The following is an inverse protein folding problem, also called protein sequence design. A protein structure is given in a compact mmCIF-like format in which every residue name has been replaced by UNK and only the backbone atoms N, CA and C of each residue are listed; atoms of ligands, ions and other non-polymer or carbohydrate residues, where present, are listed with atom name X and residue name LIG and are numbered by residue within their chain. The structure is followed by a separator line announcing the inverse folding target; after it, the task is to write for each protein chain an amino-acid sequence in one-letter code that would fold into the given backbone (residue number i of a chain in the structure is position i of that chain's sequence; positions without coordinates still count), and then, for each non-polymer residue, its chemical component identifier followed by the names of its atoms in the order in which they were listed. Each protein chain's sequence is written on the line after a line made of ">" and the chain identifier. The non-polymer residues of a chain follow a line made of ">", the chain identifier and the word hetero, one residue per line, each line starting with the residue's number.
data_IF_545509763956
#
_entry.id   IF_545509763956
#
_cell.length_a   1.000
_cell.length_b   1.000
_cell.length_c   1.000
_cell.angle_alpha   90.00
_cell.angle_beta   90.00
_cell.angle_gamma   90.00
#
_symmetry.space_group_name_H-M   'P 1'
#
loop_
_entity.id
_entity.type
_entity.pdbx_description
1 polymer ?
#
# COMPACT_ATOMS: atom_id res chain seq x y z
N UNK A 1 5.09 0.82 -15.74
CA UNK A 1 5.91 -0.54 -16.10
C UNK A 1 5.01 -1.81 -15.27
N UNK A 2 5.08 -2.62 -16.65
CA UNK A 2 4.65 -3.85 -15.77
C UNK A 2 5.41 -4.86 -14.80
N UNK A 3 4.92 -5.95 -14.15
CA UNK A 3 5.51 -6.36 -13.00
C UNK A 3 6.47 -7.61 -13.99
N UNK A 4 7.29 -7.91 -13.77
CA UNK A 4 8.61 -8.62 -14.03
C UNK A 4 7.88 -10.45 -14.45
N UNK A 5 7.24 -10.93 -12.81
CA UNK A 5 6.51 -11.74 -13.24
C UNK A 5 4.93 -11.45 -12.29
N UNK A 6 4.08 -12.42 -13.16
CA UNK A 6 2.63 -12.18 -12.76
C UNK A 6 1.81 -13.90 -12.97
N UNK A 7 0.89 -14.24 -11.81
CA UNK A 7 -0.23 -15.06 -12.07
C UNK A 7 -1.13 -14.65 -12.42
N UNK A 8 -1.79 -15.81 -13.58
CA UNK A 8 -3.10 -14.65 -13.73
C UNK A 8 -3.78 -16.66 -13.67
N UNK A 9 -5.29 -16.27 -12.56
CA UNK A 9 -5.86 -17.36 -11.96
C UNK A 9 -7.24 -17.01 -12.84
N UNK A 10 -8.04 -17.19 -13.54
CA UNK A 10 -9.08 -17.65 -14.36
C UNK A 10 -9.31 -19.12 -15.33
N UNK A 11 -10.21 -19.59 -14.72
CA UNK A 11 -10.61 -20.64 -15.65
C UNK A 11 -11.38 -20.66 -16.99
N UNK A 12 -11.09 -19.49 -17.71
CA UNK A 12 -11.27 -19.47 -18.91
C UNK A 12 -10.66 -19.39 -19.68
N UNK A 13 -10.04 -20.73 -20.30
CA UNK A 13 -8.90 -20.83 -21.20
C UNK A 13 -8.15 -20.24 -22.42
N UNK A 14 -9.41 -19.76 -23.12
CA UNK A 14 -9.60 -18.58 -23.91
C UNK A 14 -8.68 -17.12 -23.75
N UNK A 15 -9.64 -16.45 -22.59
CA UNK A 15 -9.04 -15.13 -22.06
C UNK A 15 -8.22 -15.29 -21.34
N UNK A 16 -7.68 -16.31 -20.41
CA UNK A 16 -6.11 -16.52 -19.99
C UNK A 16 -4.66 -16.67 -21.07
N UNK A 17 -5.38 -17.30 -22.24
CA UNK A 17 -4.25 -17.53 -23.58
C UNK A 17 -4.12 -15.92 -24.11
N UNK A 18 -4.92 -15.15 -24.23
CA UNK A 18 -4.98 -14.18 -25.14
C UNK A 18 -4.34 -13.13 -24.02
N UNK A 19 -4.86 -13.00 -23.05
CA UNK A 19 -4.31 -12.23 -21.69
C UNK A 19 -3.00 -12.37 -21.88
N UNK A 20 -2.32 -13.75 -21.79
CA UNK A 20 -0.95 -13.90 -21.25
C UNK A 20 -0.12 -13.63 -22.33
N UNK A 21 -0.56 -14.57 -23.96
CA UNK A 21 0.06 -13.31 -25.16
C UNK A 21 0.46 -11.85 -25.02
N UNK A 22 -0.84 -11.22 -25.14
CA UNK A 22 -0.79 -9.67 -24.97
C UNK A 22 0.28 -9.39 -24.00
N UNK A 23 0.23 -9.45 -22.10
CA UNK A 23 1.15 -8.97 -21.77
C UNK A 23 2.58 -9.14 -21.74
N UNK A 24 3.04 -11.09 -21.77
CA UNK A 24 4.04 -11.46 -22.42
C UNK A 24 4.88 -10.61 -23.24
N UNK A 25 4.43 -10.17 -24.90
CA UNK A 25 4.53 -9.34 -25.93
C UNK A 25 5.18 -7.94 -25.09
N UNK A 26 5.03 -7.65 -23.91
CA UNK A 26 5.27 -6.67 -23.47
C UNK A 26 6.09 -6.77 -22.68
N UNK A 27 6.67 -7.65 -22.06
CA UNK A 27 7.80 -8.60 -21.15
C UNK A 27 7.49 -8.32 -19.80
N UNK A 28 6.14 -8.95 -19.28
CA UNK A 28 5.82 -9.39 -18.28
C UNK A 28 6.27 -11.02 -18.52
N UNK A 29 6.67 -12.05 -17.57
CA UNK A 29 6.33 -13.36 -17.00
C UNK A 29 4.84 -13.77 -16.77
N UNK A 30 4.30 -14.28 -16.94
CA UNK A 30 3.20 -14.66 -17.62
C UNK A 30 2.94 -16.28 -16.74
N UNK A 31 2.63 -16.70 -15.95
CA UNK A 31 2.08 -18.06 -15.53
C UNK A 31 0.64 -18.18 -15.12
N UNK A 32 0.16 -18.96 -16.05
CA UNK A 32 -1.47 -18.95 -15.88
C UNK A 32 -2.40 -20.77 -15.19
N UNK A 33 -2.55 -20.16 -14.28
CA UNK A 33 -3.46 -21.47 -13.42
C UNK A 33 -5.12 -20.88 -13.78
N UNK A 34 -5.27 -22.58 -14.00
CA UNK A 34 -6.83 -22.59 -14.38
C UNK A 34 -8.09 -22.48 -12.94
N UNK A 35 -7.29 -22.59 -11.68
CA UNK A 35 -8.29 -22.50 -10.51
C UNK A 35 -6.95 -22.07 -9.27
N UNK A 36 -7.43 -21.76 -8.08
CA UNK A 36 -6.61 -21.72 -6.92
C UNK A 36 -6.07 -22.49 -6.38
N UNK A 37 -6.62 -23.90 -6.75
CA UNK A 37 -5.53 -25.23 -6.12
C UNK A 37 -4.27 -24.86 -6.84
N UNK A 38 -4.76 -24.76 -8.24
CA UNK A 38 -3.25 -25.04 -9.22
C UNK A 38 -2.02 -24.25 -8.55
N UNK A 39 -2.72 -22.76 -8.00
CA UNK A 39 -1.93 -21.83 -7.78
C UNK A 39 -1.35 -22.25 -6.53
N UNK A 40 -1.88 -22.99 -5.37
CA UNK A 40 -1.54 -23.20 -4.30
C UNK A 40 -0.81 -24.51 -4.03
N UNK A 41 -1.18 -25.38 -4.66
CA UNK A 41 -0.20 -26.54 -4.96
C UNK A 41 1.42 -25.87 -5.86
N UNK A 42 1.44 -24.99 -6.20
CA UNK A 42 2.53 -24.13 -7.40
C UNK A 42 4.19 -24.43 -5.85
N UNK A 43 4.92 -24.85 -6.08
CA UNK A 43 6.48 -24.79 -5.34
C UNK A 43 6.38 -23.03 -4.60
N UNK A 44 6.31 -21.90 -5.60
CA UNK A 44 5.98 -20.95 -4.92
C UNK A 44 4.82 -19.70 -5.30
N UNK A 45 3.89 -20.54 -4.46
CA UNK A 45 2.77 -19.44 -4.89
C UNK A 45 2.40 -18.21 -4.65
N UNK A 46 3.28 -17.61 -3.89
CA UNK A 46 3.07 -16.47 -3.45
C UNK A 46 4.76 -15.33 -3.46
N UNK A 47 5.20 -15.70 -4.91
CA UNK A 47 6.65 -15.27 -5.43
C UNK A 47 6.82 -14.66 -6.31
N UNK A 48 5.26 -14.61 -6.94
CA UNK A 48 4.67 -13.26 -7.93
C UNK A 48 5.04 -12.12 -7.75
N UNK A 49 5.61 -11.00 -8.30
CA UNK A 49 5.23 -9.61 -8.27
C UNK A 49 3.76 -8.99 -8.73
N UNK A 50 2.88 -9.89 -9.18
CA UNK A 50 1.35 -9.36 -8.83
C UNK A 50 0.67 -10.79 -9.49
N UNK A 51 -0.71 -10.70 -9.20
CA UNK A 51 -1.64 -11.59 -9.20
C UNK A 51 -3.16 -10.86 -10.18
N UNK A 52 -3.55 -11.73 -11.05
CA UNK A 52 -4.63 -11.86 -11.43
C UNK A 52 -5.92 -12.69 -11.12
N UNK A 53 -7.04 -12.12 -11.04
CA UNK A 53 -7.64 -13.42 -10.09
C UNK A 53 -9.40 -13.16 -10.33
N UNK A 54 -9.67 -14.22 -10.82
CA UNK A 54 -11.41 -14.33 -10.92
C UNK A 54 -11.69 -14.58 -9.97
N UNK A 55 -12.69 -14.19 -9.66
CA UNK A 55 -13.69 -14.41 -7.96
C UNK A 55 -14.53 -16.01 -8.76
N UNK A 56 -15.19 -16.02 -9.91
CA UNK A 56 -15.84 -17.46 -10.37
C UNK A 56 -14.94 -18.42 -10.40
N UNK A 57 -14.10 -18.82 -9.51
CA UNK A 57 -13.41 -20.02 -9.83
C UNK A 57 -14.00 -21.38 -8.88
N UNK A 58 -13.26 -22.49 -9.98
CA UNK A 58 -13.83 -23.63 -9.34
C UNK A 58 -13.16 -24.27 -7.97
N UNK A 59 -13.38 -24.35 -6.79
CA UNK A 59 -12.94 -24.60 -5.90
C UNK A 59 -13.36 -23.80 -4.63
N UNK A 60 -12.10 -23.39 -4.28
CA UNK A 60 -11.89 -22.16 -3.24
C UNK A 60 -12.31 -21.08 -4.55
N UNK A 61 -13.12 -20.01 -3.53
CA UNK A 61 -13.60 -18.80 -4.31
C UNK A 61 -12.36 -17.98 -3.77
N UNK A 62 -12.64 -17.00 -5.24
CA UNK A 62 -11.61 -16.73 -6.15
C UNK A 62 -11.45 -15.14 -4.65
N UNK A 63 -12.82 -14.72 -3.98
CA UNK A 63 -12.64 -13.93 -2.73
C UNK A 63 -11.43 -14.38 -1.18
N UNK A 64 -11.83 -15.74 -1.35
CA UNK A 64 -10.92 -16.53 -0.36
C UNK A 64 -9.05 -16.51 -0.61
N UNK A 65 -9.27 -16.74 -1.96
CA UNK A 65 -7.67 -16.46 -2.56
C UNK A 65 -7.19 -15.12 -2.33
N UNK A 66 -8.09 -14.45 -2.55
CA UNK A 66 -7.84 -12.77 -2.64
C UNK A 66 -7.57 -12.63 -0.62
N UNK A 67 -7.74 -12.29 -0.24
CA UNK A 67 -8.09 -12.48 1.61
C UNK A 67 -6.26 -12.96 1.65
N UNK A 68 -6.30 -14.47 1.07
CA UNK A 68 -5.10 -15.59 0.88
C UNK A 68 -3.54 -14.73 0.61
N UNK A 69 -3.68 -14.58 -0.40
CA UNK A 69 -2.51 -14.00 -1.21
C UNK A 69 -2.22 -12.91 -0.45
N UNK A 70 -3.43 -11.76 0.14
CA UNK A 70 -2.74 -10.19 0.99
C UNK A 70 -2.85 -10.57 2.15
N UNK A 71 -2.33 -12.06 2.53
CA UNK A 71 -1.81 -12.19 3.96
C UNK A 71 -0.63 -13.06 3.73
N UNK A 72 -0.10 -13.16 2.80
CA UNK A 72 1.00 -13.93 2.82
C UNK A 72 1.93 -12.74 1.28
N UNK A 73 1.38 -12.54 0.77
CA UNK A 73 2.22 -11.10 -0.28
C UNK A 73 1.65 -9.57 0.02
N UNK A 74 2.80 -9.11 -0.23
CA UNK A 74 2.51 -7.53 -0.42
C UNK A 74 2.87 -7.03 -2.10
N UNK A 75 2.36 -8.27 -3.06
CA UNK A 75 2.21 -8.10 -4.37
C UNK A 75 1.16 -7.39 -4.82
N UNK A 76 1.11 -6.44 -6.18
CA UNK A 76 0.15 -6.01 -6.33
C UNK A 76 -1.07 -7.33 -6.98
N UNK A 77 -2.45 -6.96 -6.54
CA UNK A 77 -3.60 -7.86 -6.55
C UNK A 77 -4.66 -7.22 -7.66
N UNK A 78 -4.64 -7.57 -8.42
CA UNK A 78 -5.99 -7.21 -9.73
C UNK A 78 -7.20 -8.04 -9.57
N UNK A 79 -8.16 -7.46 -9.61
CA UNK A 79 -9.21 -8.82 -9.52
C UNK A 79 -9.91 -8.77 -10.66
N UNK A 80 -10.75 -9.54 -11.71
CA UNK A 80 -11.46 -9.18 -12.99
C UNK A 80 -11.95 -10.24 -13.10
N UNK A 81 -13.80 -9.62 -12.78
CA UNK A 81 -14.39 -11.26 -13.33
C UNK A 81 -16.14 -10.35 -13.45
N UNK A 82 -16.66 -11.47 -13.80
CA UNK A 82 -18.23 -11.15 -14.51
C UNK A 82 -19.08 -10.98 -13.06
N UNK A 83 -18.85 -11.01 -12.07
CA UNK A 83 -20.02 -10.32 -10.67
C UNK A 83 -19.99 -9.19 -10.75
N UNK A 84 -20.88 -8.19 -11.08
CA UNK A 84 -21.35 -6.68 -11.04
C UNK A 84 -21.70 -6.54 -10.36
N UNK A 85 -22.58 -7.15 -8.71
CA UNK A 85 -23.18 -6.29 -7.77
C UNK A 85 -22.09 -5.36 -6.69
N UNK A 86 -22.43 -4.25 -6.52
CA UNK A 86 -21.57 -3.32 -5.91
C UNK A 86 -21.21 -3.97 -4.79
N UNK A 87 -21.94 -4.66 -3.88
CA UNK A 87 -21.70 -5.82 -2.90
C UNK A 87 -19.97 -6.12 -2.66
N UNK A 88 -19.92 -6.91 -4.19
CA UNK A 88 -18.72 -7.74 -4.55
C UNK A 88 -17.49 -6.85 -4.54
N UNK A 89 -17.75 -5.90 -5.12
CA UNK A 89 -17.05 -4.60 -5.25
C UNK A 89 -16.45 -4.49 -4.10
N UNK A 90 -16.98 -3.91 -3.17
CA UNK A 90 -16.42 -3.55 -1.62
C UNK A 90 -15.78 -4.47 -0.91
N UNK A 91 -16.61 -6.31 -1.33
CA UNK A 91 -15.92 -6.99 -0.32
C UNK A 91 -14.67 -7.67 -0.93
N UNK A 92 -14.14 -7.18 -2.44
CA UNK A 92 -13.16 -7.61 -2.81
C UNK A 92 -12.07 -6.51 -2.10
N UNK A 93 -12.45 -5.33 -2.29
CA UNK A 93 -11.65 -3.90 -2.30
C UNK A 93 -10.93 -3.81 -0.25
N UNK A 94 -12.19 -4.60 0.09
CA UNK A 94 -11.98 -4.82 1.63
C UNK A 94 -11.44 -6.04 2.17
N UNK A 95 -10.92 -7.18 1.36
CA UNK A 95 -10.18 -8.83 1.38
C UNK A 95 -8.94 -8.36 0.83
N UNK A 96 -8.58 -6.97 0.54
CA UNK A 96 -7.23 -6.66 0.03
C UNK A 96 -6.87 -6.36 -1.39
N UNK A 97 -7.85 -6.61 -2.60
CA UNK A 97 -7.75 -6.11 -3.37
C UNK A 97 -7.40 -5.24 -3.52
N UNK A 98 -6.17 -4.40 -4.96
CA UNK A 98 -5.82 -3.09 -5.35
C UNK A 98 -6.61 -2.73 -6.19
N UNK A 99 -7.48 -3.72 -6.99
CA UNK A 99 -8.38 -3.07 -8.38
C UNK A 99 -9.18 -4.01 -8.77
N UNK A 100 -10.39 -3.70 -8.84
CA UNK A 100 -11.12 -4.64 -9.22
C UNK A 100 -11.75 -4.24 -10.83
N UNK A 101 -11.69 -5.13 -11.80
CA UNK A 101 -12.64 -4.86 -13.32
C UNK A 101 -13.40 -5.93 -13.59
N UNK A 102 -14.71 -5.21 -14.28
CA UNK A 102 -15.97 -6.05 -14.47
C UNK A 102 -15.31 -6.45 -16.08
N UNK A 103 -15.66 -7.87 -16.13
CA UNK A 103 -15.73 -8.79 -17.60
C UNK A 103 -17.46 -8.10 -17.83
N UNK A 104 -17.12 -7.94 -19.84
CA UNK A 104 -16.10 -7.63 -20.42
C UNK A 104 -15.45 -6.85 -20.52
N UNK A 105 -13.88 -7.26 -20.39
CA UNK A 105 -12.81 -6.21 -20.50
C UNK A 105 -11.54 -6.13 -21.64
N UNK A 106 -11.25 -5.28 -21.96
CA UNK A 106 -10.22 -4.71 -23.19
C UNK A 106 -8.98 -5.32 -22.10
N UNK A 107 -8.17 -5.78 -22.68
CA UNK A 107 -7.00 -6.15 -22.72
C UNK A 107 -6.01 -5.31 -22.20
N UNK A 108 -6.05 -4.26 -23.39
CA UNK A 108 -5.40 -2.75 -22.62
C UNK A 108 -5.66 -2.22 -21.47
N UNK A 109 -7.04 -2.35 -21.13
CA UNK A 109 -7.40 -1.66 -19.71
C UNK A 109 -7.06 -3.00 -18.61
N UNK A 110 -6.64 -4.32 -18.46
CA UNK A 110 -5.93 -4.99 -17.75
C UNK A 110 -4.78 -4.41 -17.36
N UNK A 111 -4.07 -4.21 -18.80
CA UNK A 111 -2.65 -3.70 -18.69
C UNK A 111 -2.15 -2.28 -17.95
N UNK A 112 -3.39 -1.46 -18.45
CA UNK A 112 -3.34 -0.13 -17.44
C UNK A 112 -3.65 -0.10 -16.31
N UNK A 113 -4.63 -0.49 -15.56
CA UNK A 113 -4.72 -1.72 -14.28
C UNK A 113 -3.73 -1.88 -13.70
N UNK A 114 -3.16 -2.75 -14.00
CA UNK A 114 -1.88 -3.46 -13.35
C UNK A 114 -0.85 -2.23 -13.48
N UNK A 115 -0.30 -1.77 -14.74
CA UNK A 115 0.64 -0.75 -14.12
C UNK A 115 -0.05 0.34 -13.00
N UNK A 116 -1.00 1.09 -12.98
CA UNK A 116 -1.47 1.76 -12.08
C UNK A 116 -1.32 1.32 -10.55
N UNK A 117 -1.85 -0.17 -10.54
CA UNK A 117 -1.28 -0.43 -9.10
C UNK A 117 -0.01 -0.69 -8.65
N UNK A 118 0.97 -1.34 -9.89
CA UNK A 118 2.55 -1.64 -9.81
C UNK A 118 3.09 -0.23 -9.46
N UNK A 119 3.15 1.03 -9.74
CA UNK A 119 3.43 2.17 -9.66
C UNK A 119 2.92 2.64 -8.21
N UNK A 120 2.23 1.64 -7.65
CA UNK A 120 1.72 1.90 -6.05
C UNK A 120 2.45 1.30 -5.41
N UNK A 121 2.41 -0.10 -5.87
CA UNK A 121 3.58 -1.17 -5.28
C UNK A 121 4.80 -0.89 -5.36
N UNK A 122 4.98 -0.15 -6.43
CA UNK A 122 6.45 -0.53 -6.17
C UNK A 122 7.04 1.21 -5.38
N UNK A 123 6.29 1.86 -5.19
CA UNK A 123 6.56 3.45 -4.26
C UNK A 123 6.23 2.42 -2.59
N UNK A 124 5.78 1.85 -2.70
CA UNK A 124 5.92 0.92 -1.46
C UNK A 124 7.03 0.00 -1.13
N UNK A 125 7.89 -0.60 -2.34
CA UNK A 125 8.10 -1.39 -2.30
C UNK A 125 9.97 -1.34 -2.12
N UNK A 126 10.72 -2.32 -1.32
CA UNK A 126 11.97 -2.38 -0.98
C UNK A 126 13.35 -1.72 -2.12
N UNK A 127 12.94 -0.80 -2.97
CA UNK A 127 13.52 0.32 -3.58
C UNK A 127 13.69 1.37 -2.58
N UNK A 128 12.42 1.53 -2.69
CA UNK A 128 12.46 2.60 -0.93
C UNK A 128 12.07 2.02 0.53
N UNK A 129 13.12 1.86 1.01
CA UNK A 129 12.49 0.90 2.14
C UNK A 129 11.79 1.51 2.87
N UNK A 130 11.03 1.50 3.69
CA UNK A 130 9.99 2.07 4.64
C UNK A 130 10.70 2.77 5.71
N UNK A 131 9.88 3.68 6.36
CA UNK A 131 10.26 4.55 7.03
C UNK A 131 10.57 3.94 7.95
N UNK A 132 11.42 3.72 8.99
CA UNK A 132 11.00 2.83 10.40
C UNK A 132 11.31 3.76 11.44
N UNK A 133 9.98 3.69 12.78
CA UNK A 133 9.90 4.57 13.47
C UNK A 133 10.39 3.60 14.77
N UNK A 134 11.66 4.04 15.17
CA UNK A 134 12.18 3.25 16.78
C UNK A 134 12.00 4.05 18.00
N UNK A 135 10.76 3.78 18.31
CA UNK A 135 10.32 4.45 19.91
C UNK A 135 10.84 3.99 20.70
N UNK A 136 11.96 3.19 21.07
CA UNK A 136 12.76 3.03 21.97
C UNK A 136 14.04 4.21 21.86
N UNK A 137 14.83 3.91 20.89
CA UNK A 137 15.50 4.78 20.54
C UNK A 137 15.48 6.25 20.43
N UNK A 138 13.60 6.24 19.74
CA UNK A 138 13.17 8.04 19.68
C UNK A 138 13.68 8.70 18.10
N UNK A 139 13.67 7.78 17.07
CA UNK A 139 14.63 7.88 16.51
C UNK A 139 13.29 7.31 15.21
N UNK A 140 13.62 8.50 14.09
CA UNK A 140 12.79 8.11 12.57
C UNK A 140 14.20 7.90 11.87
N UNK A 141 14.57 6.27 10.88
CA UNK A 141 15.41 6.05 10.60
C UNK A 141 14.35 6.17 8.94
N UNK A 142 15.57 6.81 7.73
CA UNK A 142 14.77 7.06 6.45
C UNK A 142 15.16 5.82 5.70
N UNK A 143 14.47 5.75 4.36
CA UNK A 143 15.03 4.47 3.31
C UNK A 143 16.32 4.25 3.14
N UNK A 144 17.15 5.52 3.15
CA UNK A 144 18.66 5.60 2.91
C UNK A 144 19.71 5.42 4.22
N UNK A 145 18.93 4.72 5.15
CA UNK A 145 19.28 4.41 6.52
C UNK A 145 19.76 5.81 7.24
N UNK A 146 19.42 6.80 6.91
CA UNK A 146 19.86 8.15 7.76
C UNK A 146 19.01 8.13 9.15
N UNK A 147 19.56 8.51 10.42
CA UNK A 147 18.71 8.55 11.39
C UNK A 147 18.39 9.97 11.66
N UNK A 148 17.39 10.38 11.78
CA UNK A 148 16.32 11.56 12.63
C UNK A 148 16.49 11.28 14.28
N UNK A 149 17.17 12.06 14.92
CA UNK A 149 16.39 11.75 16.38
C UNK A 149 15.60 12.81 16.53
N UNK A 150 14.56 12.28 17.63
CA UNK A 150 13.08 12.78 17.64
C UNK A 150 12.84 13.30 19.32
N UNK A 151 12.18 14.57 19.53
CA UNK A 151 11.50 15.48 20.18
C UNK A 151 10.62 14.53 20.75
N UNK A 152 10.08 14.35 22.17
CA UNK A 152 8.60 14.09 22.36
C UNK A 152 7.43 13.89 21.82
N UNK A 153 7.12 15.41 21.57
CA UNK A 153 6.30 16.14 20.30
C UNK A 153 6.64 15.55 18.86
N UNK A 154 7.88 15.06 18.29
CA UNK A 154 7.78 14.77 17.14
C UNK A 154 7.66 13.29 17.45
N UNK A 155 7.74 12.13 17.75
CA UNK A 155 7.77 11.12 17.98
C UNK A 155 5.81 10.55 18.21
N UNK A 156 5.18 11.46 19.90
CA UNK A 156 3.63 11.81 19.46
C UNK A 156 3.50 11.85 17.91
N UNK A 157 3.40 12.83 17.42
CA UNK A 157 3.06 12.97 15.85
C UNK A 157 3.20 12.16 14.95
N UNK A 158 4.52 11.22 15.18
CA UNK A 158 4.90 10.01 14.21
C UNK A 158 4.14 8.59 14.47
N UNK A 159 3.76 8.51 15.73
CA UNK A 159 2.95 7.61 16.27
C UNK A 159 1.23 7.55 15.80
N UNK A 160 1.10 8.89 15.58
CA UNK A 160 -0.60 9.00 15.61
C UNK A 160 -0.32 8.80 13.27
N UNK A 161 0.31 9.03 12.97
CA UNK A 161 0.55 8.72 11.67
C UNK A 161 1.02 7.10 11.35
N UNK A 162 1.83 6.31 12.09
CA UNK A 162 1.61 5.19 12.15
C UNK A 162 0.76 4.40 12.65
N UNK A 163 -0.27 4.48 13.04
CA UNK A 163 -1.85 4.49 13.62
C UNK A 163 -2.54 4.51 12.46
N UNK A 164 -2.15 5.45 11.92
CA UNK A 164 -3.04 6.15 10.19
C UNK A 164 -2.96 5.38 9.28
N UNK A 165 -1.47 4.46 9.40
CA UNK A 165 -1.58 3.82 7.98
C UNK A 165 -1.77 4.46 6.76
N UNK A 166 -1.00 5.49 6.73
CA UNK A 166 -0.83 6.19 5.24
C UNK A 166 -2.44 6.96 5.06
N UNK A 167 -3.32 7.37 5.94
CA UNK A 167 -4.38 8.33 5.99
C UNK A 167 -4.66 9.58 6.82
N UNK A 168 -5.40 10.22 6.65
CA UNK A 168 -4.86 11.89 6.96
C UNK A 168 -5.35 11.68 8.67
N UNK A 169 -4.54 12.33 9.37
CA UNK A 169 -4.50 12.53 10.57
C UNK A 169 -5.05 14.11 10.95
N UNK A 170 -6.31 14.51 11.44
CA UNK A 170 -6.28 15.22 11.54
C UNK A 170 -5.99 16.32 12.67
N UNK A 171 -6.20 17.83 12.33
CA UNK A 171 -5.47 18.61 12.98
C UNK A 171 -6.04 18.95 14.92
N UNK A 172 -7.04 18.38 14.98
CA UNK A 172 -7.81 17.74 16.46
C UNK A 172 -7.39 16.78 17.07
N UNK A 173 -7.30 15.76 16.16
CA UNK A 173 -6.43 14.52 16.75
C UNK A 173 -4.95 14.36 17.36
N UNK A 174 -4.35 15.09 16.46
CA UNK A 174 -2.67 15.64 16.78
C UNK A 174 -2.48 16.44 17.72
N UNK A 175 -3.33 17.41 17.69
CA UNK A 175 -3.79 18.66 18.99
C UNK A 175 -3.86 17.88 20.20
N UNK A 176 -5.04 17.07 20.10
CA UNK A 176 -5.34 16.06 21.50
C UNK A 176 -4.43 15.04 22.21
N UNK A 177 -3.62 14.99 20.92
CA UNK A 177 -2.41 13.61 21.53
C UNK A 177 -1.03 14.39 22.11
N UNK A 178 -0.98 15.45 21.31
CA UNK A 178 0.30 16.58 21.84
C UNK A 178 -0.28 17.42 23.22
N UNK A 179 -1.58 17.37 23.45
CA UNK A 179 -1.86 17.76 24.93
C UNK A 179 -1.97 16.74 26.19
N UNK A 180 -1.66 15.75 25.97
CA UNK A 180 -1.38 14.68 26.65
C UNK A 180 -0.04 14.58 28.18
N UNK A 181 0.39 16.23 27.07
CA UNK A 181 1.45 16.53 27.99
C UNK A 181 0.84 17.44 29.03
N UNK A 182 2.20 17.96 30.50
CA UNK A 182 1.35 18.80 31.46
C UNK A 182 1.25 20.06 30.78
N UNK A 183 -0.21 20.84 31.65
CA UNK A 183 -1.12 21.65 31.10
C UNK A 183 -0.37 22.92 30.93
N UNK A 184 0.75 23.11 30.97
CA UNK A 184 1.39 25.17 30.98
C UNK A 184 1.23 25.78 29.82
N UNK A 185 0.83 25.05 28.50
CA UNK A 185 1.05 25.74 27.41
C UNK A 185 -0.10 25.70 26.65
N UNK A 186 -1.57 26.09 27.48
CA UNK A 186 -2.70 25.91 27.11
C UNK A 186 -2.67 27.32 25.57
N UNK A 187 -1.64 28.35 25.54
CA UNK A 187 -2.23 29.41 24.42
C UNK A 187 -1.00 29.22 23.50
N UNK A 188 -0.28 28.24 23.58
CA UNK A 188 0.86 28.20 22.85
C UNK A 188 0.67 26.69 22.03
N UNK A 189 -0.39 26.42 22.21
CA UNK A 189 -1.05 24.88 20.91
C UNK A 189 -1.00 25.26 19.94
N UNK A 190 -1.83 26.28 19.54
CA UNK A 190 -2.22 26.45 18.08
C UNK A 190 -1.48 26.26 16.92
N UNK A 191 -0.41 27.47 17.40
CA UNK A 191 1.25 27.69 16.83
C UNK A 191 2.07 26.12 17.20
N UNK A 192 2.05 25.49 18.18
CA UNK A 192 2.66 24.27 18.37
C UNK A 192 2.44 23.21 17.82
N UNK A 193 1.22 23.16 17.10
CA UNK A 193 1.34 21.86 16.13
C UNK A 193 1.97 22.00 14.86
N UNK A 194 1.92 23.17 14.23
CA UNK A 194 2.45 23.80 13.18
C UNK A 194 4.02 23.57 13.40
N UNK A 195 4.30 24.53 14.66
CA UNK A 195 5.77 24.58 14.80
C UNK A 195 6.99 23.57 14.91
N UNK A 196 5.78 22.09 15.46
CA UNK A 196 6.30 21.05 15.69
C UNK A 196 6.68 20.29 14.20
N UNK A 197 5.31 20.19 13.82
CA UNK A 197 5.50 19.97 12.03
C UNK A 197 6.65 20.25 11.59
N UNK A 198 6.83 21.69 11.40
CA UNK A 198 7.34 22.59 10.66
C UNK A 198 8.91 21.95 11.29
N UNK A 199 9.37 22.11 12.48
CA UNK A 199 10.68 21.38 12.88
C UNK A 199 11.23 19.81 12.88
N UNK A 200 10.46 18.98 12.29
CA UNK A 200 10.37 17.84 12.37
C UNK A 200 10.44 17.75 10.83
N UNK A 201 10.13 18.16 9.96
CA UNK A 201 10.28 18.43 8.48
C UNK A 201 11.80 18.58 8.11
N UNK A 202 12.31 19.77 8.94
CA UNK A 202 13.47 20.31 8.69
C UNK A 202 14.46 19.61 9.31
N UNK A 203 14.39 18.61 10.56
CA UNK A 203 14.99 17.74 10.77
C UNK A 203 15.35 16.60 10.14
N UNK A 204 14.38 16.11 9.08
CA UNK A 204 14.36 15.49 8.42
C UNK A 204 14.82 15.81 6.87
N UNK A 205 14.47 17.15 6.26
CA UNK A 205 15.49 17.86 5.07
C UNK A 205 17.20 17.89 5.38
N UNK A 206 17.14 18.08 6.31
CA UNK A 206 18.73 18.05 7.04
C UNK A 206 19.49 16.81 7.18
N UNK A 207 18.65 15.72 7.25
CA UNK A 207 19.33 13.99 7.59
C UNK A 207 19.57 13.20 6.42
N UNK A 208 18.57 13.98 5.25
CA UNK A 208 18.71 12.65 4.68
C UNK A 208 18.31 13.67 3.21
N UNK A 209 18.71 13.29 1.81
CA UNK A 209 17.85 13.57 0.73
C UNK A 209 16.65 13.11 0.57
N UNK A 210 16.60 12.15 0.94
CA UNK A 210 14.79 11.47 0.67
C UNK A 210 13.57 12.51 0.96
N UNK A 211 12.80 12.65 0.17
CA UNK A 211 12.11 13.62 0.03
C UNK A 211 11.12 13.66 1.33
N UNK A 212 11.05 14.50 1.87
CA UNK A 212 9.85 14.55 3.06
C UNK A 212 8.48 13.79 3.17
N UNK A 213 7.98 12.94 3.63
CA UNK A 213 6.80 12.57 3.69
C UNK A 213 5.96 12.65 3.91
N UNK A 214 5.96 13.87 4.79
CA UNK A 214 4.60 14.27 5.93
C UNK A 214 4.30 15.66 4.85
N UNK A 215 3.24 15.46 4.74
CA UNK A 215 2.32 16.38 3.68
C UNK A 215 0.82 17.33 4.24
N UNK A 216 0.63 18.45 4.25
CA UNK A 216 -0.09 18.73 4.51
C UNK A 216 -1.65 19.06 3.75
N UNK A 217 -2.62 18.73 4.32
CA UNK A 217 -3.81 18.50 3.58
C UNK A 217 -4.68 19.34 4.28
N UNK A 218 -5.11 21.14 3.01
CA UNK A 218 -5.47 22.16 3.16
C UNK A 218 -6.65 21.79 3.57
N UNK A 219 -6.87 22.68 5.29
CA UNK A 219 -8.19 22.44 5.57
C UNK A 219 -8.32 21.11 6.64
N UNK A 220 -7.76 20.03 6.47
CA UNK A 220 -8.22 19.09 7.18
C UNK A 220 -7.06 18.56 8.34
N UNK A 221 -5.93 18.43 7.81
CA UNK A 221 -4.37 17.91 8.63
C UNK A 221 -3.62 17.59 7.80
N UNK A 222 -2.79 16.16 8.35
CA UNK A 222 -1.69 16.20 7.93
C UNK A 222 -1.58 14.64 7.36
N UNK A 223 -0.80 14.32 6.69
CA UNK A 223 -0.62 12.96 6.03
C UNK A 223 0.92 12.40 5.61
N UNK A 224 1.08 11.41 6.11
CA UNK A 224 2.15 10.99 5.74
C UNK A 224 2.62 10.14 4.86
N UNK A 225 3.15 10.35 3.80
CA UNK A 225 3.35 9.79 2.27
C UNK A 225 3.88 8.64 2.00
N UNK A 226 4.38 7.62 3.00
CA UNK A 226 5.14 6.41 2.63
C UNK A 226 4.74 5.59 3.74
N UNK A 227 5.23 4.06 3.98
CA UNK A 227 5.17 3.09 4.12
C UNK A 227 5.48 3.26 6.00
N UNK A 228 5.56 3.79 6.95
CA UNK A 228 5.81 4.11 8.61
C UNK A 228 5.82 2.96 9.12
N UNK A 229 7.16 1.95 9.75
CA UNK A 229 6.90 0.58 10.48
C UNK A 229 7.00 1.60 11.51
N UNK A 230 6.62 0.71 12.53
CA UNK A 230 7.24 0.81 14.15
C UNK A 230 8.00 -0.31 14.07
N UNK A 231 9.42 -0.04 15.21
CA UNK A 231 10.24 -1.24 15.46
C UNK A 231 10.53 -1.34 16.97
#
# INVERSE_FOLDING_TARGET
>A
MLPKTLALVDDDAEFTEYLAQYLQSRGTQVEVFADSNDLLAHDNPYGYGFYVVDLMLPGIDGLDLVKLLRRRSDAGLLVVSGRLAPEVFNQVLSAGADMYLAKPVQFEQVALAIQAVQRRVAAASPANPPWRLDRRARQLIAPDGAIVDLSDGDLTVLDCFAEAHGETVTRDMLRQRLKGEPAEALEAVADGLNATIYRLRRRIERATPVPVPLQAKSRVGYVFRAVLKTV
#
